data_IF_607581079380
#
_entry.id   IF_607581079380
#
_cell.length_a   1.000
_cell.length_b   1.000
_cell.length_c   1.000
_cell.angle_alpha   90.00
_cell.angle_beta   90.00
_cell.angle_gamma   90.00
#
_symmetry.space_group_name_H-M   'P 1'
#
loop_
_entity.id
_entity.type
_entity.pdbx_description
1 polymer ?
#
# COMPACT_ATOMS: atom_id res chain seq x y z
N UNK A 1 17.74 -2.59 -2.81
CA UNK A 1 17.46 -3.16 -1.61
C UNK A 1 18.97 -3.90 -1.04
N UNK A 2 18.61 -3.49 0.20
CA UNK A 2 20.11 -3.76 1.18
C UNK A 2 20.46 -5.45 1.10
N UNK A 3 21.80 -5.87 1.32
CA UNK A 3 21.89 -7.03 1.24
C UNK A 3 22.06 -7.40 2.64
N UNK A 4 21.97 -8.68 3.20
CA UNK A 4 21.87 -9.02 4.30
C UNK A 4 22.93 -8.61 5.02
N UNK A 5 24.00 -8.73 4.85
CA UNK A 5 25.27 -7.94 5.95
C UNK A 5 24.98 -6.57 6.43
N UNK A 6 24.31 -5.81 5.42
CA UNK A 6 24.32 -4.41 5.80
C UNK A 6 22.81 -4.52 6.71
N UNK A 7 21.59 -5.37 6.64
CA UNK A 7 20.57 -4.96 7.66
C UNK A 7 21.05 -5.91 9.06
N UNK A 8 22.43 -7.05 8.85
CA UNK A 8 22.80 -7.36 10.15
C UNK A 8 23.93 -6.17 10.98
N UNK A 9 24.50 -5.43 10.16
CA UNK A 9 24.98 -4.35 10.52
C UNK A 9 24.08 -3.11 11.54
N UNK A 10 23.01 -2.87 10.75
CA UNK A 10 22.16 -1.89 10.96
C UNK A 10 21.25 -2.52 12.50
N UNK A 11 20.59 -3.92 12.68
CA UNK A 11 20.04 -4.25 13.31
C UNK A 11 20.94 -5.08 14.86
N UNK A 12 22.65 -4.84 14.70
CA UNK A 12 23.00 -4.93 16.13
C UNK A 12 23.84 -3.76 16.38
N UNK A 13 23.41 -2.27 15.77
CA UNK A 13 23.34 -1.26 16.12
C UNK A 13 21.92 -0.56 16.82
N UNK A 14 20.79 -1.22 16.48
CA UNK A 14 19.44 -0.61 16.82
C UNK A 14 18.42 -1.56 17.66
N UNK A 15 18.94 -2.98 18.04
CA UNK A 15 18.31 -4.29 18.45
C UNK A 15 17.39 -4.41 17.48
N UNK A 16 16.55 -5.87 17.87
CA UNK A 16 15.48 -6.11 17.70
C UNK A 16 14.05 -5.75 18.80
N UNK A 17 13.29 -5.75 18.60
CA UNK A 17 12.41 -6.28 17.17
C UNK A 17 12.68 -4.66 16.12
N UNK A 18 12.74 -4.87 15.04
CA UNK A 18 13.31 -3.63 13.99
C UNK A 18 12.51 -3.79 12.43
N UNK A 19 11.75 -2.32 12.31
CA UNK A 19 11.79 -2.07 10.99
C UNK A 19 12.74 -1.55 10.26
N UNK A 20 12.92 -2.00 9.31
CA UNK A 20 14.29 -1.03 8.10
C UNK A 20 13.16 -0.71 6.52
N UNK A 21 13.40 0.43 6.86
CA UNK A 21 12.40 0.97 5.31
C UNK A 21 13.54 1.77 4.46
N UNK A 22 13.97 0.43 3.52
CA UNK A 22 14.43 0.78 2.63
C UNK A 22 14.14 2.04 1.27
N UNK A 23 14.45 3.57 1.86
CA UNK A 23 14.43 4.70 0.96
C UNK A 23 14.89 4.77 -0.56
N UNK A 24 16.27 4.12 -0.92
CA UNK A 24 16.80 3.67 -2.00
C UNK A 24 15.94 2.75 -2.79
N UNK A 25 15.31 1.62 -2.26
CA UNK A 25 15.18 0.75 -3.56
C UNK A 25 14.23 1.11 -3.54
N UNK A 26 13.00 2.31 -2.17
CA UNK A 26 12.01 3.02 -2.79
C UNK A 26 11.82 3.70 -3.99
N UNK A 27 12.36 4.28 -4.05
CA UNK A 27 13.32 5.51 -5.48
C UNK A 27 13.45 4.40 -6.58
N UNK A 28 14.73 3.35 -6.57
CA UNK A 28 14.77 2.93 -7.55
C UNK A 28 13.53 2.44 -8.22
N UNK A 29 12.60 1.35 -7.25
CA UNK A 29 11.30 0.98 -7.74
C UNK A 29 10.64 1.92 -8.35
N UNK A 30 10.03 3.12 -7.77
CA UNK A 30 9.03 3.89 -8.34
C UNK A 30 9.86 4.41 -9.98
N UNK A 31 11.63 5.25 -9.86
CA UNK A 31 11.25 5.06 -11.05
C UNK A 31 11.66 4.37 -12.18
N UNK A 32 11.44 3.16 -11.88
CA UNK A 32 11.60 1.64 -12.69
C UNK A 32 10.19 1.68 -13.06
N UNK A 33 8.99 2.02 -12.28
CA UNK A 33 7.82 1.81 -12.53
C UNK A 33 7.31 2.73 -13.82
N UNK A 34 8.07 4.28 -13.13
CA UNK A 34 7.62 5.30 -14.21
C UNK A 34 8.20 5.31 -15.73
N UNK A 35 9.51 4.36 -15.60
CA UNK A 35 9.90 4.34 -16.86
C UNK A 35 9.24 3.23 -18.15
N UNK A 36 8.65 2.15 -16.77
CA UNK A 36 7.73 1.39 -17.76
C UNK A 36 6.20 1.93 -17.92
N UNK A 37 5.88 2.58 -17.04
CA UNK A 37 4.29 3.63 -17.56
C UNK A 37 4.70 4.73 -18.93
N UNK A 38 5.77 4.87 -18.75
CA UNK A 38 5.87 6.76 -19.78
C UNK A 38 5.37 7.47 -19.52
N UNK A 39 5.41 8.81 -20.40
CA UNK A 39 4.72 9.62 -20.12
C UNK A 39 2.77 9.96 -20.12
N UNK A 40 2.53 10.76 -19.30
CA UNK A 40 1.00 10.50 -19.23
C UNK A 40 0.18 10.34 -18.33
N UNK A 41 1.19 9.15 -17.37
CA UNK A 41 0.93 8.84 -16.25
C UNK A 41 1.08 9.03 -15.06
N UNK A 42 0.51 9.69 -14.05
CA UNK A 42 0.72 10.06 -12.74
C UNK A 42 0.71 8.92 -11.53
N UNK A 43 1.18 8.56 -10.68
CA UNK A 43 1.30 7.84 -9.76
C UNK A 43 0.75 8.45 -8.50
N UNK A 44 -0.16 7.72 -7.78
CA UNK A 44 -0.33 8.62 -6.70
C UNK A 44 -0.42 7.53 -4.98
N UNK A 45 0.34 7.32 -4.25
CA UNK A 45 0.88 6.97 -3.40
C UNK A 45 -0.42 6.53 -2.50
N UNK A 46 -1.00 5.56 -2.24
CA UNK A 46 -2.39 5.35 -0.91
C UNK A 46 -1.45 5.31 -0.15
N UNK A 47 -1.15 6.04 1.20
CA UNK A 47 -0.17 6.17 2.45
C UNK A 47 -0.82 5.87 3.24
N UNK A 48 -2.44 4.81 3.41
CA UNK A 48 -2.75 3.44 3.96
C UNK A 48 -1.55 2.35 4.26
N UNK A 49 -1.32 2.25 3.30
CA UNK A 49 -0.40 1.00 3.38
C UNK A 49 1.07 1.13 4.07
N UNK A 50 1.68 2.57 3.99
CA UNK A 50 2.56 2.89 5.12
C UNK A 50 3.04 3.97 5.49
N UNK A 51 2.55 4.94 6.42
CA UNK A 51 2.44 6.32 6.18
C UNK A 51 3.81 6.72 6.75
N UNK A 52 4.72 5.80 6.91
CA UNK A 52 6.26 5.99 7.46
C UNK A 52 7.12 6.49 6.03
N UNK A 53 6.96 6.00 4.91
CA UNK A 53 7.58 6.41 3.44
C UNK A 53 6.80 7.56 2.77
N UNK A 54 5.78 8.32 3.66
CA UNK A 54 5.26 9.73 2.97
C UNK A 54 6.30 10.66 2.59
N UNK A 55 7.76 10.74 3.98
CA UNK A 55 8.82 11.83 3.57
C UNK A 55 9.45 11.53 2.61
N UNK A 56 9.72 10.22 1.94
CA UNK A 56 10.48 9.51 1.19
C UNK A 56 9.65 9.68 -0.25
N UNK A 57 8.65 9.91 -0.81
CA UNK A 57 8.09 10.23 -1.94
C UNK A 57 7.94 11.71 -2.08
N UNK A 58 8.42 12.18 -1.14
CA UNK A 58 8.40 13.89 -1.59
C UNK A 58 8.84 14.50 -3.08
N UNK A 59 10.38 13.94 -2.84
CA UNK A 59 11.04 14.29 -4.07
C UNK A 59 10.61 13.41 -5.85
N UNK A 60 9.54 12.51 -5.63
CA UNK A 60 9.15 11.86 -6.50
C UNK A 60 8.22 11.60 -7.50
N UNK A 61 7.96 12.71 -7.30
CA UNK A 61 6.34 13.40 -8.16
C UNK A 61 5.38 12.75 -8.57
N UNK A 62 4.97 12.40 -7.17
CA UNK A 62 3.67 11.59 -7.05
C UNK A 62 2.61 12.13 -6.62
N UNK A 63 1.19 11.60 -6.20
CA UNK A 63 -0.30 12.27 -5.80
C UNK A 63 0.04 11.21 -4.31
N UNK A 64 -0.38 11.53 -3.68
CA UNK A 64 -0.64 11.27 -1.81
C UNK A 64 -2.33 10.73 -2.05
N UNK A 65 -2.93 9.68 -2.16
CA UNK A 65 -3.92 8.70 -1.26
C UNK A 65 -4.50 9.12 -0.09
N UNK A 66 -4.80 10.11 0.21
CA UNK A 66 -5.01 10.63 1.97
C UNK A 66 -6.98 10.24 2.54
N UNK A 67 -6.84 8.94 3.46
CA UNK A 67 -8.05 8.90 3.46
C UNK A 67 -8.88 8.69 5.09
N UNK A 68 -7.78 9.66 5.84
CA UNK A 68 -8.45 10.00 7.33
C UNK A 68 -8.09 11.36 7.79
N UNK A 69 -8.36 11.73 8.52
CA UNK A 69 -7.36 13.26 9.29
C UNK A 69 -6.21 12.99 9.98
N UNK A 70 -6.23 11.75 10.14
CA UNK A 70 -4.98 11.44 11.13
C UNK A 70 -4.07 10.76 9.59
N UNK A 71 -3.79 11.09 8.63
CA UNK A 71 -3.33 10.33 7.48
C UNK A 71 -3.04 12.09 6.99
N UNK A 72 -4.07 12.82 6.75
CA UNK A 72 -3.90 14.34 6.70
C UNK A 72 -2.99 15.10 7.35
N UNK A 73 -2.93 14.76 8.58
CA UNK A 73 -1.99 15.38 10.05
C UNK A 73 -0.28 14.83 9.90
N UNK A 74 -0.28 13.60 8.58
CA UNK A 74 1.31 13.20 8.70
C UNK A 74 1.41 13.97 7.61
N UNK A 75 0.19 14.08 6.40
CA UNK A 75 1.04 15.22 5.11
C UNK A 75 1.27 16.44 5.79
N UNK A 76 0.19 16.97 6.55
CA UNK A 76 0.91 18.68 6.93
C UNK A 76 2.03 18.34 7.71
N UNK A 77 2.51 17.67 8.84
CA UNK A 77 3.95 17.39 9.60
C UNK A 77 5.17 17.48 8.32
N UNK A 78 5.00 16.08 7.51
CA UNK A 78 5.75 16.29 6.58
C UNK A 78 5.59 17.23 5.75
N UNK A 79 4.97 18.52 5.58
CA UNK A 79 4.87 19.11 4.62
C UNK A 79 4.77 19.19 3.31
N UNK A 80 3.91 17.68 2.93
CA UNK A 80 3.40 17.37 1.66
C UNK A 80 2.89 18.80 0.74
N UNK A 81 3.12 18.95 -0.69
CA UNK A 81 2.54 20.10 -1.07
C UNK A 81 0.63 19.74 -1.35
N UNK A 82 0.25 20.36 -1.10
CA UNK A 82 -1.36 20.16 -0.73
C UNK A 82 -1.98 19.90 -2.12
N UNK A 83 -1.64 20.61 -3.06
CA UNK A 83 -2.06 19.97 -4.33
C UNK A 83 -1.43 18.81 -5.05
N UNK A 84 -0.53 17.92 -3.95
CA UNK A 84 -0.74 16.52 -4.63
C UNK A 84 -1.30 15.30 -3.85
N UNK A 85 -1.67 16.11 -2.90
CA UNK A 85 -3.24 15.56 -2.30
C UNK A 85 -4.61 15.40 -3.21
N UNK A 86 -4.55 13.44 -3.05
CA UNK A 86 -6.34 13.49 -3.23
C UNK A 86 -6.63 12.87 -1.91
N UNK A 87 -8.03 13.84 -1.57
CA UNK A 87 -8.45 13.78 -0.24
C UNK A 87 -9.58 12.69 -0.44
N UNK A 88 -9.39 11.53 -0.06
CA UNK A 88 -10.56 10.23 -0.38
C UNK A 88 -11.03 9.80 1.26
N UNK A 89 -11.62 8.78 1.28
CA UNK A 89 -11.98 8.34 3.15
C UNK A 89 -13.26 8.42 2.38
N UNK A 90 -14.14 7.16 3.36
CA UNK A 90 -15.40 7.25 3.46
C UNK A 90 -16.25 7.47 4.76
N UNK A 91 -15.65 8.39 5.23
CA UNK A 91 -15.75 9.42 6.76
C UNK A 91 -15.16 11.00 6.02
N UNK A 92 -16.55 11.71 5.76
CA UNK A 92 -15.57 12.91 5.77
C UNK A 92 -15.95 13.63 6.86
N UNK A 93 -15.62 14.11 7.64
CA UNK A 93 -16.74 15.61 8.81
C UNK A 93 -16.46 17.02 8.26
N UNK A 94 -17.47 17.67 8.59
CA UNK A 94 -17.39 19.09 8.08
C UNK A 94 -16.18 20.00 8.90
N UNK A 95 -16.00 19.68 10.06
CA UNK A 95 -14.23 20.28 10.49
C UNK A 95 -13.35 19.83 9.89
N UNK A 96 -13.24 18.44 9.36
CA UNK A 96 -11.89 18.25 8.83
C UNK A 96 -12.19 19.30 6.96
N UNK A 97 -13.17 18.88 6.26
CA UNK A 97 -12.94 19.66 5.06
C UNK A 97 -12.82 21.19 5.48
N UNK A 98 -12.99 21.67 6.45
CA UNK A 98 -13.41 23.48 7.12
C UNK A 98 -11.88 23.53 7.17
N UNK A 99 -11.34 22.85 8.14
CA UNK A 99 -9.69 22.95 8.28
C UNK A 99 -8.67 22.81 6.50
N UNK A 100 -9.04 21.81 6.10
CA UNK A 100 -8.33 21.41 4.43
C UNK A 100 -8.85 22.65 3.40
N UNK A 101 -9.89 23.47 3.44
CA UNK A 101 -10.36 24.76 2.79
C UNK A 101 -9.46 25.93 3.74
N UNK A 102 -9.79 26.18 4.83
CA UNK A 102 -9.68 28.09 5.35
C UNK A 102 -8.14 27.23 5.58
N UNK A 103 -7.94 26.21 6.26
CA UNK A 103 -6.31 26.95 7.31
C UNK A 103 -5.31 26.03 6.36
N UNK A 104 -5.33 25.45 5.12
CA UNK A 104 -4.39 24.73 4.40
C UNK A 104 -4.41 24.72 2.50
N UNK A 105 -5.56 25.63 2.17
CA UNK A 105 -6.21 26.15 1.05
C UNK A 105 -6.34 25.46 -0.08
N UNK A 106 -6.74 24.30 0.65
CA UNK A 106 -7.45 23.01 -0.66
C UNK A 106 -6.39 22.40 -0.49
N UNK A 107 -7.21 21.23 -1.16
CA UNK A 107 -6.13 20.04 -1.62
C UNK A 107 -6.05 19.98 -3.16
N UNK A 108 -5.00 19.13 -3.78
CA UNK A 108 -5.50 19.14 -5.56
C UNK A 108 -6.37 18.46 -5.56
N UNK A 109 -7.02 16.93 -5.74
CA UNK A 109 -9.11 16.71 -5.84
C UNK A 109 -9.65 16.00 -4.79
N UNK A 110 -10.95 16.31 -4.49
CA UNK A 110 -11.13 15.21 -3.70
C UNK A 110 -12.25 14.21 -3.97
N UNK A 111 -12.23 13.08 -3.69
CA UNK A 111 -12.50 11.74 -4.02
C UNK A 111 -14.17 11.74 -3.28
N UNK A 112 -15.30 11.81 -3.98
CA UNK A 112 -16.96 11.82 -3.29
C UNK A 112 -17.24 10.36 -4.06
N UNK A 113 -17.55 9.55 -2.76
CA UNK A 113 -18.03 8.18 -2.58
C UNK A 113 -19.26 8.16 -1.86
N UNK A 114 -20.47 9.34 -2.13
CA UNK A 114 -21.44 9.34 -1.79
C UNK A 114 -22.67 10.66 -1.89
N UNK A 115 -23.93 10.92 -1.96
CA UNK A 115 -24.35 12.21 -2.29
C UNK A 115 -24.10 12.89 -1.45
N UNK A 116 -23.97 12.45 -0.17
CA UNK A 116 -24.12 13.27 1.07
C UNK A 116 -23.22 14.00 1.05
N UNK A 117 -21.88 13.14 0.79
CA UNK A 117 -20.46 13.29 0.54
C UNK A 117 -20.14 14.68 -0.21
N UNK A 118 -21.37 14.60 -1.48
CA UNK A 118 -21.20 15.56 -2.15
C UNK A 118 -21.98 17.15 -1.98
N UNK A 119 -22.87 16.56 -1.54
CA UNK A 119 -23.67 18.08 -0.61
C UNK A 119 -22.75 18.55 0.32
N UNK A 120 -22.21 17.69 1.42
CA UNK A 120 -21.19 18.38 2.50
C UNK A 120 -20.12 19.38 1.74
N UNK A 121 -19.43 18.91 0.41
CA UNK A 121 -18.22 19.21 -0.01
C UNK A 121 -18.82 20.52 -0.64
N UNK A 122 -20.21 20.26 -1.53
CA UNK A 122 -20.95 21.67 -1.63
C UNK A 122 -20.61 22.98 -0.55
N UNK A 123 -21.69 22.52 0.57
CA UNK A 123 -21.62 23.29 1.89
C UNK A 123 -20.91 24.39 2.14
N UNK A 124 -19.64 23.18 2.23
CA UNK A 124 -17.86 23.94 2.31
C UNK A 124 -17.10 24.69 1.35
N UNK A 125 -17.41 24.27 0.34
CA UNK A 125 -16.96 24.77 -0.77
C UNK A 125 -17.94 26.05 -0.83
N UNK A 126 -18.90 26.31 -0.69
CA UNK A 126 -19.46 27.48 -0.64
C UNK A 126 -18.92 28.47 0.37
N UNK A 127 -19.14 28.03 2.04
CA UNK A 127 -18.63 28.48 3.14
C UNK A 127 -17.40 29.17 2.95
N UNK A 128 -15.95 28.68 2.44
CA UNK A 128 -15.09 28.76 1.82
C UNK A 128 -14.65 29.82 0.79
N UNK A 129 -15.85 30.27 0.10
CA UNK A 129 -15.92 31.10 -1.50
C UNK A 129 -15.02 30.60 -2.25
N UNK A 130 -14.83 28.90 -2.31
CA UNK A 130 -13.73 28.36 -3.30
C UNK A 130 -14.56 27.59 -4.38
N UNK A 131 -13.66 26.96 -5.71
CA UNK A 131 -14.21 26.18 -5.95
C UNK A 131 -13.26 24.71 -6.33
N UNK A 132 -13.78 23.74 -5.92
CA UNK A 132 -12.51 22.57 -5.62
C UNK A 132 -12.58 21.21 -7.04
N UNK A 133 -11.87 20.79 -7.11
CA UNK A 133 -11.92 19.84 -7.89
C UNK A 133 -12.49 18.68 -7.44
N UNK A 134 -13.25 17.98 -7.82
CA UNK A 134 -13.91 16.34 -7.24
C UNK A 134 -13.96 15.32 -8.25
N UNK A 135 -13.74 13.97 -7.54
CA UNK A 135 -13.87 12.45 -8.26
C UNK A 135 -14.51 11.71 -8.45
N UNK A 136 -15.44 11.40 -8.70
CA UNK A 136 -16.70 11.00 -8.66
C UNK A 136 -16.01 9.33 -8.58
N UNK A 137 -16.25 8.76 -7.26
CA UNK A 137 -15.75 6.96 -6.87
C UNK A 137 -17.18 6.58 -7.36
N UNK A 138 -16.57 5.51 -8.64
CA UNK A 138 -17.16 4.29 -8.56
C UNK A 138 -16.98 3.14 -7.86
N UNK A 139 -18.11 2.63 -7.48
CA UNK A 139 -18.28 1.40 -6.60
C UNK A 139 -18.21 -0.05 -7.35
N UNK A 140 -17.32 -0.48 -6.89
CA UNK A 140 -17.59 -1.90 -7.04
C UNK A 140 -18.30 -3.33 -6.63
N UNK A 141 -19.57 -2.13 -5.59
CA UNK A 141 -20.39 -3.56 -5.09
C UNK A 141 -19.85 -3.52 -3.23
N UNK A 142 -19.55 -2.82 -3.01
CA UNK A 142 -19.54 -2.95 -1.19
C UNK A 142 -19.73 -1.25 -0.87
N UNK A 143 -19.05 -1.30 0.43
CA UNK A 143 -19.74 0.29 1.18
C UNK A 143 -18.39 1.42 0.81
N UNK A 144 -17.84 1.35 -0.88
CA UNK A 144 -17.24 2.15 -1.09
C UNK A 144 -17.85 2.79 -2.41
N UNK A 145 -17.68 3.93 -2.62
CA UNK A 145 -18.58 4.65 -4.28
C UNK A 145 -19.90 5.09 -4.32
N UNK A 146 -20.07 5.22 -5.55
CA UNK A 146 -21.19 5.92 -5.93
C UNK A 146 -21.82 4.40 -7.08
N UNK A 147 -23.14 4.14 -7.18
CA UNK A 147 -23.84 3.55 -7.86
C UNK A 147 -23.82 4.41 -9.18
N UNK A 148 -23.56 3.85 -10.73
CA UNK A 148 -24.09 4.26 -12.09
C UNK A 148 -25.12 5.45 -12.21
N UNK A 149 -25.94 4.83 -11.49
CA UNK A 149 -26.89 5.60 -11.40
C UNK A 149 -27.08 6.97 -10.45
N UNK A 150 -26.54 7.01 -9.41
CA UNK A 150 -26.17 7.61 -8.72
C UNK A 150 -25.03 9.35 -9.12
N UNK A 151 -24.30 8.82 -10.12
CA UNK A 151 -23.18 9.28 -10.54
C UNK A 151 -24.12 9.88 -11.83
N UNK A 152 -24.68 9.29 -12.77
CA UNK A 152 -25.42 10.00 -13.23
C UNK A 152 -26.53 10.73 -13.29
N UNK A 153 -27.27 11.11 -11.92
CA UNK A 153 -27.78 11.91 -11.21
C UNK A 153 -26.83 12.99 -10.88
N UNK A 154 -25.92 12.80 -9.81
CA UNK A 154 -25.04 13.58 -9.77
C UNK A 154 -24.44 14.67 -11.54
N UNK A 155 -24.31 14.17 -12.51
CA UNK A 155 -23.65 14.57 -13.28
C UNK A 155 -24.93 15.77 -14.25
N UNK A 156 -25.63 14.94 -14.43
CA UNK A 156 -27.39 15.49 -14.96
C UNK A 156 -27.43 16.55 -13.70
N UNK A 157 -26.83 16.58 -12.73
CA UNK A 157 -27.47 18.14 -11.85
C UNK A 157 -26.23 19.21 -11.46
N UNK A 158 -25.43 18.62 -11.68
CA UNK A 158 -23.91 19.45 -11.70
C UNK A 158 -23.88 20.75 -11.62
N UNK A 159 -24.81 21.57 -12.80
CA UNK A 159 -24.95 23.09 -12.44
C UNK A 159 -25.67 23.15 -11.29
N UNK A 160 -26.08 23.01 -10.44
CA UNK A 160 -26.83 23.30 -9.23
C UNK A 160 -25.68 23.63 -8.13
N UNK A 161 -24.65 22.79 -8.65
CA UNK A 161 -23.40 22.54 -7.52
C UNK A 161 -22.11 23.87 -8.52
N UNK A 162 -22.11 25.05 -8.39
CA UNK A 162 -20.94 25.83 -9.16
C UNK A 162 -19.63 25.84 -8.32
N UNK A 163 -19.74 25.28 -7.35
CA UNK A 163 -18.42 25.31 -6.45
C UNK A 163 -18.10 24.06 -6.60
N UNK A 164 -18.28 22.95 -7.10
CA UNK A 164 -17.90 21.31 -7.50
C UNK A 164 -17.53 21.60 -9.21
N UNK A 165 -16.16 21.09 -9.44
CA UNK A 165 -15.84 21.05 -10.29
C UNK A 165 -15.45 19.36 -10.82
N UNK A 166 -16.33 18.65 -11.21
CA UNK A 166 -16.47 17.20 -11.43
C UNK A 166 -15.00 17.06 -12.49
N UNK A 167 -13.90 16.68 -12.29
CA UNK A 167 -12.78 16.02 -12.97
C UNK A 167 -12.57 15.15 -13.93
N UNK A 168 -13.74 14.08 -13.81
CA UNK A 168 -14.24 12.49 -13.48
C UNK A 168 -14.44 11.45 -12.26
N UNK A 169 -13.37 10.69 -12.77
CA UNK A 169 -14.34 8.94 -12.15
C UNK A 169 -12.52 8.50 -11.25
N UNK A 170 -13.24 7.63 -10.27
CA UNK A 170 -12.06 7.40 -9.53
C UNK A 170 -12.74 5.92 -9.05
N UNK A 171 -11.89 4.93 -9.62
CA UNK A 171 -12.36 3.50 -9.40
C UNK A 171 -11.03 2.71 -8.54
N UNK A 172 -11.57 2.10 -7.47
CA UNK A 172 -10.39 0.56 -6.59
C UNK A 172 -11.29 -0.77 -6.66
N UNK A 173 -11.58 -1.82 -7.19
CA UNK A 173 -12.17 -2.90 -6.96
C UNK A 173 -11.82 -3.84 -6.06
N UNK A 174 -10.15 -3.94 -6.06
CA UNK A 174 -9.43 -4.97 -4.64
C UNK A 174 -8.07 -5.09 -5.08
N UNK A 175 -7.64 -5.67 -4.23
CA UNK A 175 -5.68 -5.97 -4.59
C UNK A 175 -5.48 -7.37 -4.73
N UNK A 176 -3.90 -7.25 -5.03
CA UNK A 176 -3.33 -8.53 -5.46
C UNK A 176 -4.66 -9.26 -7.06
N UNK A 177 -4.77 -8.54 -7.61
CA UNK A 177 -5.47 -8.76 -9.10
C UNK A 177 -4.89 -10.13 -9.95
N UNK A 178 -4.73 -11.33 -9.89
CA UNK A 178 -3.86 -12.22 -10.78
C UNK A 178 -4.13 -12.20 -12.10
N UNK A 179 -5.21 -12.18 -12.77
CA UNK A 179 -5.58 -11.66 -14.30
C UNK A 179 -5.47 -10.32 -14.99
N UNK A 180 -4.48 -9.68 -15.57
CA UNK A 180 -4.69 -8.85 -16.49
C UNK A 180 -6.10 -8.49 -16.71
N UNK A 181 -6.87 -9.43 -17.39
CA UNK A 181 -8.20 -9.51 -17.92
C UNK A 181 -9.20 -8.45 -16.81
N UNK A 182 -9.05 -8.44 -15.94
CA UNK A 182 -9.91 -8.06 -14.52
C UNK A 182 -9.39 -6.55 -14.78
N UNK A 183 -8.26 -6.57 -15.19
CA UNK A 183 -7.59 -4.50 -15.13
C UNK A 183 -8.47 -4.23 -16.40
N UNK A 184 -8.03 -4.80 -17.55
CA UNK A 184 -8.50 -4.48 -18.55
C UNK A 184 -10.12 -4.47 -18.79
N UNK A 185 -10.77 -5.25 -18.55
CA UNK A 185 -12.03 -5.49 -18.58
C UNK A 185 -12.64 -4.26 -17.27
N UNK A 186 -12.22 -3.81 -16.49
CA UNK A 186 -12.27 -2.59 -14.93
C UNK A 186 -12.49 -0.84 -15.98
N UNK A 187 -10.67 -1.25 -16.82
CA UNK A 187 -11.04 0.01 -17.86
C UNK A 187 -11.68 0.33 -18.18
N UNK A 188 -12.18 -0.51 -19.94
CA UNK A 188 -12.91 -0.54 -20.53
C UNK A 188 -14.65 -0.23 -20.14
N UNK A 189 -15.00 -0.83 -19.03
CA UNK A 189 -16.18 -0.12 -18.43
C UNK A 189 -15.91 1.09 -17.61
N UNK A 190 -15.05 1.35 -17.14
CA UNK A 190 -14.96 3.09 -17.03
C UNK A 190 -15.24 3.98 -18.20
N UNK A 191 -14.37 3.52 -18.98
CA UNK A 191 -14.17 4.12 -20.05
C UNK A 191 -15.63 4.47 -21.24
N UNK A 192 -16.76 3.53 -20.89
CA UNK A 192 -17.61 2.76 -21.26
C UNK A 192 -18.78 4.06 -20.54
N UNK A 193 -18.97 4.26 -19.24
CA UNK A 193 -19.24 4.76 -18.36
C UNK A 193 -18.97 6.62 -19.01
N UNK A 194 -18.23 6.84 -18.84
CA UNK A 194 -17.44 8.34 -19.18
C UNK A 194 -18.38 8.43 -20.46
N UNK A 195 -17.94 7.66 -21.08
CA UNK A 195 -18.92 7.80 -22.79
C UNK A 195 -20.43 7.96 -22.47
N UNK A 196 -21.25 6.83 -21.97
CA UNK A 196 -22.53 7.73 -21.59
C UNK A 196 -23.10 8.23 -20.76
N UNK A 197 -21.44 9.24 -19.68
CA UNK A 197 -21.99 10.68 -19.69
C UNK A 197 -21.97 11.53 -20.33
N UNK A 198 -20.95 11.51 -21.21
CA UNK A 198 -20.86 12.38 -22.64
C UNK A 198 -22.02 12.21 -23.09
N UNK A 199 -22.42 11.41 -23.82
CA UNK A 199 -23.67 11.25 -24.61
C UNK A 199 -25.06 11.65 -23.99
N UNK A 200 -25.41 11.25 -22.71
CA UNK A 200 -26.75 11.16 -22.44
C UNK A 200 -26.34 13.18 -21.58
N UNK A 201 -25.62 13.65 -20.83
CA UNK A 201 -25.59 14.78 -20.31
C UNK A 201 -24.61 15.77 -20.61
N UNK A 202 -23.50 15.51 -21.84
CA UNK A 202 -22.78 16.26 -22.18
C UNK A 202 -21.24 16.72 -21.29
N UNK A 203 -21.43 15.58 -20.40
CA UNK A 203 -20.35 15.91 -19.37
C UNK A 203 -18.88 15.02 -20.07
N UNK A 204 -18.02 15.28 -20.30
CA UNK A 204 -16.78 15.23 -20.87
C UNK A 204 -15.86 14.80 -19.61
N UNK A 205 -15.65 13.37 -19.07
CA UNK A 205 -14.45 13.42 -18.03
C UNK A 205 -12.95 13.53 -18.71
N UNK A 206 -12.74 14.80 -17.81
CA UNK A 206 -10.83 14.43 -18.11
C UNK A 206 -9.70 13.84 -17.32
N UNK A 207 -9.94 13.31 -16.02
CA UNK A 207 -9.58 12.47 -15.43
C UNK A 207 -9.97 11.10 -15.11
N UNK A 208 -8.80 10.65 -15.27
CA UNK A 208 -9.67 8.85 -14.69
C UNK A 208 -8.53 8.56 -13.43
N UNK A 209 -8.89 7.87 -12.20
CA UNK A 209 -7.95 7.84 -11.23
C UNK A 209 -8.15 6.26 -11.22
N UNK A 210 -7.19 5.41 -11.41
CA UNK A 210 -7.55 4.00 -11.02
C UNK A 210 -6.49 3.03 -10.23
N UNK A 211 -7.29 2.42 -9.48
CA UNK A 211 -6.71 1.50 -8.34
C UNK A 211 -6.59 0.00 -9.37
N UNK A 212 -5.29 -0.03 -9.66
CA UNK A 212 -4.95 -1.38 -10.68
C UNK A 212 -4.54 -2.60 -9.98
N UNK A 213 -4.49 -2.39 -8.64
CA UNK A 213 -4.28 -3.64 -7.38
C UNK A 213 -3.32 -4.81 -8.19
N UNK A 214 -2.46 -4.13 -8.54
CA UNK A 214 -1.28 -4.95 -9.28
C UNK A 214 -0.57 -5.58 -7.90
N UNK A 215 -0.31 -7.22 -8.13
CA UNK A 215 0.09 -8.00 -7.49
C UNK A 215 1.42 -8.10 -7.09
N UNK A 216 1.83 -8.57 -5.89
CA UNK A 216 3.46 -8.86 -4.92
C UNK A 216 3.18 -10.06 -4.18
N UNK A 217 4.26 -10.67 -4.49
CA UNK A 217 4.97 -12.31 -4.60
C UNK A 217 5.60 -12.19 -3.26
N UNK A 218 4.87 -12.42 -2.12
CA UNK A 218 4.95 -12.65 -0.78
C UNK A 218 6.06 -14.11 0.10
N UNK A 219 5.09 -15.49 -1.17
CA UNK A 219 5.06 -16.56 -0.70
C UNK A 219 6.28 -16.98 -2.07
N UNK A 220 6.76 -16.39 -3.39
CA UNK A 220 7.24 -17.19 -3.99
C UNK A 220 6.43 -17.54 -4.94
N UNK A 221 5.33 -17.54 -5.20
CA UNK A 221 4.44 -18.29 -6.35
C UNK A 221 4.74 -17.70 -7.61
N UNK A 222 4.87 -18.87 -8.23
CA UNK A 222 5.31 -18.75 -9.77
C UNK A 222 4.44 -17.95 -10.53
N UNK A 223 3.29 -17.81 -10.17
CA UNK A 223 2.61 -16.66 -10.73
C UNK A 223 2.97 -15.38 -10.98
N UNK A 224 4.10 -14.73 -10.17
CA UNK A 224 4.50 -13.73 -10.09
C UNK A 224 6.05 -13.68 -10.71
N UNK A 225 6.62 -14.46 -11.67
CA UNK A 225 8.05 -14.97 -11.58
C UNK A 225 8.62 -13.64 -12.59
N UNK A 226 7.44 -12.63 -12.61
CA UNK A 226 8.24 -11.27 -13.23
C UNK A 226 7.48 -10.34 -12.90
N UNK A 227 7.88 -9.55 -11.68
CA UNK A 227 7.03 -8.68 -11.02
C UNK A 227 6.73 -7.89 -11.78
N UNK A 228 6.82 -7.37 -13.15
CA UNK A 228 6.90 -6.20 -14.01
C UNK A 228 5.76 -6.47 -15.14
N UNK A 229 5.70 -7.47 -15.52
CA UNK A 229 4.69 -8.28 -16.63
C UNK A 229 3.45 -7.70 -16.59
N UNK A 230 2.54 -7.76 -15.49
CA UNK A 230 1.16 -7.01 -15.29
C UNK A 230 1.05 -5.41 -15.73
N UNK A 231 2.34 -5.24 -15.38
CA UNK A 231 2.50 -3.27 -15.20
C UNK A 231 2.69 -3.09 -16.76
N UNK A 232 3.57 -3.62 -17.18
CA UNK A 232 3.77 -3.37 -19.01
C UNK A 232 2.91 -3.53 -19.64
N UNK A 233 2.27 -4.64 -19.08
CA UNK A 233 0.38 -4.92 -19.80
C UNK A 233 -0.45 -3.97 -19.77
N UNK A 234 -0.23 -3.41 -18.26
CA UNK A 234 -1.12 -2.02 -18.00
C UNK A 234 -0.59 -0.48 -18.78
N UNK A 235 0.85 -0.68 -18.76
CA UNK A 235 1.09 0.64 -19.57
C UNK A 235 0.75 0.39 -21.14
N UNK A 236 0.61 -0.45 -22.03
CA UNK A 236 0.55 -1.14 -23.46
C UNK A 236 -1.00 -0.59 -23.55
N UNK A 237 -1.68 -1.14 -22.58
CA UNK A 237 -3.29 -0.83 -22.17
C UNK A 237 -3.93 0.72 -22.27
N UNK A 238 -3.02 1.42 -21.69
CA UNK A 238 -3.21 3.33 -20.94
C UNK A 238 -2.81 3.85 -22.47
N UNK A 239 -1.97 3.60 -23.55
CA UNK A 239 -1.66 4.04 -24.48
C UNK A 239 -3.14 4.23 -25.11
N UNK A 240 -3.84 3.80 -25.53
CA UNK A 240 -5.07 3.99 -25.75
C UNK A 240 -5.91 5.02 -25.05
N UNK A 241 -5.86 5.46 -23.95
CA UNK A 241 -6.90 6.21 -23.20
C UNK A 241 -5.75 7.67 -22.90
N UNK A 242 -4.82 7.85 -22.95
CA UNK A 242 -3.97 9.09 -22.70
C UNK A 242 -4.19 10.01 -23.03
N UNK A 243 -5.13 9.87 -24.79
CA UNK A 243 -5.48 11.20 -25.86
C UNK A 243 -6.29 11.60 -24.71
N UNK A 244 -7.44 10.80 -24.15
CA UNK A 244 -8.80 11.27 -23.43
C UNK A 244 -8.54 11.30 -22.14
N UNK A 245 -7.85 10.70 -21.46
CA UNK A 245 -7.67 11.24 -19.92
C UNK A 245 -6.37 11.79 -19.22
N UNK A 246 -6.62 12.30 -18.68
CA UNK A 246 -5.17 11.96 -17.64
C UNK A 246 -5.46 10.99 -16.53
N UNK A 247 -4.43 10.20 -16.80
CA UNK A 247 -4.94 9.10 -15.87
C UNK A 247 -3.51 8.94 -14.65
N UNK A 248 -4.15 9.17 -13.75
CA UNK A 248 -3.82 8.83 -12.02
C UNK A 248 -3.82 6.99 -11.64
N UNK A 249 -3.22 6.86 -11.27
CA UNK A 249 -2.54 5.39 -10.77
C UNK A 249 -2.45 4.91 -9.74
N UNK A 250 -3.44 4.98 -8.62
CA UNK A 250 -3.86 5.07 -7.45
C UNK A 250 -3.11 3.27 -6.68
N UNK A 251 -1.94 3.25 -6.02
CA UNK A 251 -1.19 1.93 -5.95
C UNK A 251 -0.20 2.15 -4.53
N UNK A 252 -0.55 1.13 -3.44
CA UNK A 252 -0.03 1.14 -2.14
C UNK A 252 0.72 0.47 -2.08
N UNK A 253 0.18 -1.32 -1.56
CA UNK A 253 1.41 -2.13 -1.66
C UNK A 253 2.19 -2.61 -2.87
N UNK A 254 1.77 -2.43 -3.68
CA UNK A 254 2.79 -2.27 -5.12
C UNK A 254 3.99 -1.78 -5.05
N UNK A 255 3.83 -0.41 -4.88
CA UNK A 255 4.65 0.55 -4.66
C UNK A 255 5.69 0.14 -3.51
N UNK A 256 5.58 -0.34 -1.96
CA UNK A 256 6.19 -0.29 -0.98
C UNK A 256 6.53 -1.42 -0.08
N UNK A 257 5.58 -2.79 -0.78
CA UNK A 257 6.05 -4.00 0.08
C UNK A 257 7.62 -4.29 -0.06
N UNK A 258 8.10 -4.53 -0.92
CA UNK A 258 9.29 -5.03 -1.34
C UNK A 258 10.41 -3.56 -0.95
N UNK A 259 10.03 -2.95 -0.19
CA UNK A 259 10.72 -1.58 0.32
C UNK A 259 11.28 -1.59 2.00
N UNK A 260 10.37 -2.70 2.48
CA UNK A 260 10.20 -2.96 4.06
C UNK A 260 11.03 -4.13 4.44
N UNK A 261 11.54 -4.01 5.35
CA UNK A 261 12.71 -5.01 5.87
C UNK A 261 12.03 -5.57 7.48
N UNK A 262 11.45 -6.73 8.05
CA UNK A 262 11.20 -6.69 9.05
C UNK A 262 12.56 -7.70 9.89
N UNK A 263 13.12 -7.47 11.16
CA UNK A 263 14.37 -8.34 11.92
C UNK A 263 13.73 -8.44 13.36
N UNK A 264 13.86 -9.93 13.78
CA UNK A 264 13.69 -10.41 14.95
C UNK A 264 14.74 -11.35 15.61
N UNK A 265 14.55 -10.73 16.90
CA UNK A 265 16.13 -12.23 17.87
C UNK A 265 14.78 -13.29 18.26
N UNK A 266 16.14 -14.10 18.49
CA UNK A 266 15.38 -15.50 19.19
C UNK A 266 15.82 -15.07 20.62
N UNK A 267 14.50 -15.16 21.22
CA UNK A 267 14.70 -14.83 23.05
C UNK A 267 14.21 -16.56 23.23
N UNK A 268 13.50 -17.76 22.67
CA UNK A 268 13.58 -18.49 23.37
C UNK A 268 13.32 -19.75 22.61
N UNK A 269 13.81 -21.41 23.07
CA UNK A 269 13.53 -22.04 22.10
C UNK A 269 13.20 -23.72 23.21
N UNK A 270 12.33 -24.11 22.42
CA UNK A 270 11.82 -25.42 23.29
C UNK A 270 10.89 -26.27 22.44
N UNK A 271 10.86 -27.45 22.74
CA UNK A 271 10.58 -29.02 22.48
C UNK A 271 9.30 -29.24 23.26
N UNK A 272 7.53 -29.26 23.04
CA UNK A 272 7.02 -29.58 23.96
C UNK A 272 6.24 -30.70 23.17
N UNK A 273 5.52 -31.50 23.52
CA UNK A 273 4.78 -32.95 23.06
C UNK A 273 5.24 -33.42 22.07
N UNK A 274 7.03 -33.19 21.25
CA UNK A 274 7.10 -33.47 19.94
C UNK A 274 6.90 -32.28 19.06
N UNK A 275 7.01 -30.86 19.60
CA UNK A 275 6.55 -29.84 18.12
C UNK A 275 7.55 -29.06 18.91
N UNK A 276 8.59 -28.31 18.24
CA UNK A 276 9.51 -27.31 18.33
C UNK A 276 8.87 -26.13 17.95
N UNK A 277 9.34 -25.07 18.61
CA UNK A 277 9.10 -23.85 19.04
C UNK A 277 10.15 -22.85 19.01
N UNK A 278 10.39 -21.67 18.36
CA UNK A 278 11.06 -20.54 18.96
C UNK A 278 10.02 -19.04 18.85
N UNK A 279 10.49 -18.97 19.76
CA UNK A 279 10.04 -17.38 20.88
C UNK A 279 11.42 -16.11 20.28
N UNK A 280 10.24 -15.78 19.31
CA UNK A 280 10.98 -14.53 19.05
C UNK A 280 10.64 -13.37 19.81
N UNK A 281 11.44 -11.63 20.01
CA UNK A 281 11.05 -10.61 21.03
C UNK A 281 9.93 -9.77 20.25
N UNK A 282 9.88 -10.37 18.51
CA UNK A 282 8.19 -9.55 17.77
C UNK A 282 7.43 -10.39 18.18
N UNK A 283 5.82 -10.37 17.55
CA UNK A 283 5.11 -11.42 17.02
C UNK A 283 4.36 -10.45 15.98
N UNK A 284 3.00 -11.76 16.00
CA UNK A 284 2.32 -11.22 14.90
C UNK A 284 1.62 -9.81 14.73
N UNK A 285 1.62 -8.75 16.07
CA UNK A 285 1.29 -7.60 15.82
C UNK A 285 2.03 -6.71 15.03
N UNK A 286 3.59 -7.49 14.70
CA UNK A 286 4.08 -6.66 13.61
C UNK A 286 4.36 -7.32 12.20
N UNK A 287 4.08 -8.52 12.03
CA UNK A 287 4.42 -8.96 10.92
C UNK A 287 3.40 -8.96 10.04
N UNK A 288 2.56 -9.06 9.17
CA UNK A 288 1.43 -9.58 8.19
C UNK A 288 1.26 -9.19 6.79
N UNK A 289 1.39 -10.96 6.61
CA UNK A 289 1.08 -10.89 4.69
C UNK A 289 -0.13 -11.33 4.33
N UNK A 290 -0.29 -10.02 3.30
CA UNK A 290 -1.80 -10.89 2.71
C UNK A 290 -1.94 -12.35 1.87
N UNK A 291 -2.96 -12.44 2.46
CA UNK A 291 -2.99 -13.94 2.04
C UNK A 291 -2.33 -15.15 3.16
N UNK A 292 -1.86 -14.80 4.06
CA UNK A 292 -0.87 -15.83 4.92
C UNK A 292 -2.27 -16.46 6.25
N UNK A 293 -2.32 -17.74 5.38
CA UNK A 293 -2.96 -18.14 6.19
C UNK A 293 -2.43 -19.27 7.33
N UNK A 294 -3.34 -19.24 9.18
CA UNK A 294 -2.84 -19.19 9.83
C UNK A 294 -1.47 -19.71 10.66
N UNK A 295 -0.58 -18.66 9.20
CA UNK A 295 0.83 -19.00 9.49
C UNK A 295 1.40 -20.93 9.03
N UNK A 296 0.76 -20.60 7.33
CA UNK A 296 1.34 -22.40 7.21
C UNK A 296 1.89 -21.75 5.77
N UNK A 297 2.06 -20.98 5.23
CA UNK A 297 2.88 -19.96 4.36
C UNK A 297 4.20 -19.69 4.81
N UNK A 298 5.39 -19.36 4.28
CA UNK A 298 6.67 -19.28 4.17
C UNK A 298 7.29 -17.65 3.66
N UNK A 299 7.28 -16.55 3.88
CA UNK A 299 7.22 -15.27 3.53
C UNK A 299 9.20 -15.73 2.56
N UNK A 300 9.19 -14.75 2.44
CA UNK A 300 10.67 -14.66 1.95
C UNK A 300 11.51 -14.42 3.24
N UNK A 301 12.47 -14.63 3.66
CA UNK A 301 13.36 -15.22 4.91
C UNK A 301 14.40 -14.95 5.00
N UNK A 302 15.35 -14.28 6.00
CA UNK A 302 17.02 -14.90 6.11
C UNK A 302 16.75 -15.72 7.38
N UNK A 303 17.74 -16.23 7.60
CA UNK A 303 18.38 -16.60 9.04
C UNK A 303 19.68 -16.62 9.64
N UNK A 304 19.92 -15.92 10.54
CA UNK A 304 21.31 -15.03 10.77
C UNK A 304 22.16 -15.75 11.91
N UNK A 305 22.97 -16.18 12.34
CA UNK A 305 23.39 -16.55 13.55
C UNK A 305 23.99 -15.72 14.53
N UNK A 306 23.89 -15.34 15.53
CA UNK A 306 24.41 -14.50 17.05
C UNK A 306 26.14 -13.54 16.27
N UNK A 307 26.68 -14.66 15.50
CA UNK A 307 27.68 -14.31 15.32
C UNK A 307 27.93 -13.62 13.71
N UNK A 308 26.47 -13.41 13.33
CA UNK A 308 26.31 -12.37 12.02
C UNK A 308 26.60 -13.63 10.58
N UNK A 309 26.59 -15.23 10.76
CA UNK A 309 26.74 -16.16 9.95
C UNK A 309 25.29 -16.02 9.45
N UNK A 310 25.07 -15.94 8.05
CA UNK A 310 24.17 -16.24 7.29
C UNK A 310 23.50 -17.66 7.12
N UNK A 311 22.85 -18.35 7.47
CA UNK A 311 23.09 -19.71 7.26
C UNK A 311 21.72 -19.85 6.12
N UNK A 312 20.74 -19.06 6.14
CA UNK A 312 19.75 -18.55 4.81
C UNK A 312 19.65 -17.53 3.97
N UNK A 313 19.95 -17.55 3.24
CA UNK A 313 19.84 -15.58 2.61
C UNK A 313 18.50 -15.86 1.44
N UNK A 314 17.34 -15.01 2.06
CA UNK A 314 16.27 -14.30 1.30
C UNK A 314 15.84 -16.20 0.23
N UNK A 315 15.50 -17.14 1.21
CA UNK A 315 14.85 -17.79 0.90
C UNK A 315 13.23 -17.98 0.75
N UNK A 316 12.41 -18.08 -0.07
CA UNK A 316 11.07 -18.10 -0.35
C UNK A 316 10.55 -20.00 -0.23
N UNK A 317 9.47 -19.57 -0.54
CA UNK A 317 8.86 -21.21 -0.25
C UNK A 317 9.03 -22.09 -1.51
N UNK A 318 9.44 -21.68 -2.87
CA UNK A 318 9.56 -22.07 -3.55
C UNK A 318 10.88 -23.05 -3.76
N UNK A 319 12.13 -22.43 -2.85
CA UNK A 319 13.11 -22.79 -2.93
C UNK A 319 13.43 -24.05 -2.00
N UNK A 320 12.16 -23.68 -1.36
CA UNK A 320 12.68 -25.03 0.13
C UNK A 320 12.31 -26.49 -0.37
N UNK A 321 11.73 -26.70 -1.07
CA UNK A 321 11.30 -28.53 -1.67
C UNK A 321 12.81 -29.08 -1.73
N UNK A 322 12.96 -30.12 -0.72
CA UNK A 322 13.75 -31.13 -0.72
C UNK A 322 14.97 -30.51 0.28
N UNK A 323 14.53 -29.61 1.45
CA UNK A 323 15.18 -29.24 2.42
C UNK A 323 14.92 -30.69 3.36
N UNK A 324 16.25 -30.95 3.88
CA UNK A 324 16.08 -31.84 5.28
C UNK A 324 16.93 -31.15 6.63
N UNK A 325 16.56 -29.99 6.40
CA UNK A 325 16.34 -29.15 8.03
C UNK A 325 15.32 -29.25 8.63
N UNK A 326 15.87 -29.00 9.94
CA UNK A 326 14.61 -28.83 11.00
C UNK A 326 13.96 -28.15 10.93
N UNK A 327 12.55 -28.59 11.01
CA UNK A 327 11.45 -27.19 10.88
C UNK A 327 10.91 -26.85 12.22
N UNK A 328 11.11 -24.92 12.66
CA UNK A 328 10.27 -24.92 13.46
C UNK A 328 9.16 -24.39 13.59
N UNK A 329 8.43 -23.78 14.31
CA UNK A 329 7.24 -22.94 14.84
C UNK A 329 7.37 -21.68 15.06
N UNK A 330 7.33 -20.43 14.43
CA UNK A 330 8.21 -18.81 14.76
C UNK A 330 6.65 -18.60 15.50
N UNK A 331 6.87 -18.49 16.93
CA UNK A 331 6.18 -17.73 18.32
C UNK A 331 6.42 -16.25 18.22
N UNK A 332 5.66 -15.62 18.54
CA UNK A 332 6.03 -14.14 19.15
C UNK A 332 5.69 -14.10 20.60
N UNK A 333 5.98 -12.79 21.22
CA UNK A 333 6.25 -12.89 22.60
C UNK A 333 4.57 -12.36 23.12
N UNK A 334 3.66 -12.12 22.16
CA UNK A 334 2.21 -11.99 23.01
C UNK A 334 1.37 -13.23 23.71
N UNK A 335 1.54 -12.91 24.74
CA UNK A 335 0.61 -14.40 25.67
C UNK A 335 -0.82 -14.65 25.18
N UNK A 336 -0.60 -15.14 23.97
CA UNK A 336 -1.84 -15.67 23.22
C UNK A 336 -1.28 -17.08 22.16
N UNK A 337 -2.06 -17.88 22.29
CA UNK A 337 -1.67 -19.26 21.03
C UNK A 337 -1.77 -18.66 19.54
N UNK A 338 -2.18 -17.59 19.04
CA UNK A 338 -2.44 -17.22 18.05
C UNK A 338 -1.13 -16.21 17.59
N UNK A 339 -0.54 -16.13 18.16
CA UNK A 339 0.65 -15.49 18.07
C UNK A 339 2.05 -16.21 17.16
N UNK A 340 1.31 -17.01 16.02
CA UNK A 340 2.55 -17.42 15.18
C UNK A 340 2.70 -16.26 13.92
N UNK A 341 4.01 -16.50 13.92
CA UNK A 341 4.23 -15.62 12.29
C UNK A 341 4.87 -16.44 11.53
N UNK A 342 5.14 -18.06 11.51
CA UNK A 342 5.13 -18.99 10.70
C UNK A 342 5.66 -20.42 11.36
N UNK A 343 4.87 -21.42 10.35
CA UNK A 343 4.52 -22.86 10.43
C UNK A 343 5.99 -23.49 9.84
N UNK A 344 6.80 -24.30 10.62
CA UNK A 344 7.39 -25.37 9.93
C UNK A 344 8.77 -24.67 9.09
N UNK A 345 8.74 -23.72 9.13
CA UNK A 345 10.16 -22.61 9.11
C UNK A 345 11.19 -23.35 9.57
N UNK A 346 11.85 -23.90 7.98
CA UNK A 346 13.51 -24.72 7.72
C UNK A 346 14.84 -23.49 8.18
N UNK A 347 15.19 -23.96 9.53
CA UNK A 347 16.17 -23.44 9.62
C UNK A 347 17.14 -24.25 10.29
N UNK A 348 16.75 -25.40 10.64
CA UNK A 348 18.04 -26.18 11.56
C UNK A 348 17.78 -26.38 12.43
N UNK A 349 19.38 -25.75 13.49
CA UNK A 349 19.76 -25.81 14.72
C UNK A 349 19.87 -24.12 15.13
N UNK A 350 17.73 -23.40 15.15
CA UNK A 350 18.39 -22.38 15.85
C UNK A 350 18.77 -21.99 17.57
N UNK A 351 19.75 -21.17 17.88
CA UNK A 351 19.91 -20.50 19.06
C UNK A 351 19.52 -19.16 19.93
N UNK A 352 19.59 -19.42 20.84
CA UNK A 352 19.06 -17.83 21.21
C UNK A 352 19.82 -16.81 21.00
N UNK A 353 19.56 -15.66 20.45
CA UNK A 353 20.07 -14.24 20.19
C UNK A 353 20.68 -14.50 18.45
N UNK A 354 20.34 -15.89 17.97
CA UNK A 354 19.89 -15.34 16.05
C UNK A 354 18.81 -14.61 16.02
N UNK A 355 18.89 -14.45 14.35
CA UNK A 355 18.01 -13.65 13.82
C UNK A 355 17.39 -14.01 12.74
N UNK A 356 16.28 -13.60 12.26
CA UNK A 356 15.00 -14.28 12.06
C UNK A 356 14.75 -12.40 10.79
N UNK A 357 15.43 -12.64 9.71
CA UNK A 357 15.28 -11.29 8.86
C UNK A 357 13.83 -11.85 8.03
N UNK A 358 12.74 -10.92 7.57
CA UNK A 358 11.27 -11.27 7.15
C UNK A 358 11.29 -10.15 6.27
N UNK A 359 11.31 -10.57 4.90
CA UNK A 359 11.34 -9.22 3.73
C UNK A 359 9.44 -8.77 3.16
N UNK A 360 9.28 -8.02 2.04
CA UNK A 360 8.47 -7.44 1.72
C UNK A 360 7.23 -7.40 3.18
N UNK A 361 7.83 -6.32 3.72
CA UNK A 361 7.27 -5.80 5.22
C UNK A 361 6.67 -4.46 4.65
N UNK A 362 6.85 -4.01 4.09
CA UNK A 362 6.68 -2.13 3.35
C UNK A 362 5.00 -2.04 3.24
N UNK A 363 4.04 -2.91 3.17
CA UNK A 363 3.18 -2.58 3.35
C UNK A 363 2.07 -3.14 4.36
N UNK A 364 1.16 -2.59 4.79
CA UNK A 364 0.45 -3.16 6.01
C UNK A 364 0.66 -4.15 7.25
N UNK A 365 1.99 -4.50 7.53
CA UNK A 365 2.35 -5.32 8.62
C UNK A 365 2.27 -4.20 10.00
N UNK A 366 2.44 -2.80 9.51
CA UNK A 366 2.78 -1.82 10.79
C UNK A 366 1.55 -1.55 11.38
N UNK A 367 0.81 -1.24 9.98
CA UNK A 367 -0.79 -0.55 9.70
C UNK A 367 -2.14 -1.22 10.43
N UNK A 368 -1.80 -2.63 10.14
CA UNK A 368 -3.44 -3.18 9.84
C UNK A 368 -3.61 -3.81 11.20
N UNK A 369 -2.44 -3.81 12.39
CA UNK A 369 -3.06 -4.55 13.79
C UNK A 369 -2.69 -3.56 14.49
N UNK A 370 -3.83 -3.75 15.91
CA UNK A 370 -3.77 -2.66 16.86
C UNK A 370 -2.98 -3.55 17.41
N UNK A 371 -2.09 -2.20 18.25
CA UNK A 371 -0.97 -2.15 19.10
C UNK A 371 -1.44 -2.92 20.82
N UNK A 372 -0.94 -4.25 20.76
CA UNK A 372 -0.57 -4.51 21.96
C UNK A 372 0.70 -4.29 22.96
N UNK A 373 1.73 -4.18 22.15
CA UNK A 373 3.04 -3.61 22.44
C UNK A 373 3.89 -2.49 22.41
N UNK A 374 4.62 -2.27 22.53
CA UNK A 374 4.71 -0.41 22.23
C UNK A 374 5.44 -1.16 20.42
N UNK A 375 5.59 0.12 19.67
CA UNK A 375 5.90 -0.13 18.22
C UNK A 375 7.61 -0.84 18.69
N UNK A 376 7.49 -1.51 16.85
CA UNK A 376 9.41 -1.79 17.40
C UNK A 376 9.90 -0.62 16.51
N UNK A 377 11.35 -0.42 16.90
CA UNK A 377 11.79 0.58 16.24
C UNK A 377 11.69 0.61 14.65
N UNK A 378 11.46 2.22 14.04
CA UNK A 378 11.50 2.44 12.98
C UNK A 378 12.60 3.19 12.33
N UNK A 379 13.73 2.53 10.91
CA UNK A 379 14.69 2.77 11.30
C UNK A 379 14.63 3.26 9.57
N UNK A 380 14.33 4.43 9.21
CA UNK A 380 14.34 4.88 7.86
C UNK A 380 16.21 5.03 7.48
N UNK A 381 16.45 4.00 6.29
CA UNK A 381 17.29 3.80 5.73
C UNK A 381 18.02 4.41 4.46
N UNK A 382 18.88 5.54 4.64
CA UNK A 382 19.63 6.30 3.63
C UNK A 382 20.77 5.79 3.30
N UNK A 383 20.67 5.62 1.67
CA UNK A 383 21.90 4.66 1.51
C UNK A 383 23.32 5.90 1.99
N UNK A 384 24.51 5.67 2.01
CA UNK A 384 25.30 5.99 2.36
C UNK A 384 25.99 6.76 1.14
N UNK A 385 25.76 7.80 0.96
CA UNK A 385 26.35 8.57 -0.37
C UNK A 385 27.82 9.06 -0.20
#
# INVERSE_FOLDING_TARGET
MLSTEKIIEIADQHSTPLYILDKEALENRINEIKAILGEGVTLCYAMKANPFFVDAFKHLNTKYEVCSPGEFAICEREKVNMKDIVLSGVNKEKADICHVLNDCGGVGVYTVESKEQYSLLSECAREAEVTIDVLLRVTSGNQFGLDEEDIKDIVKNREKYPELNIRGVQCYTGTQKKKFDIIKSEIEWLDGLCDSLYADYGFKAEELEYGPGLPVSYFGDAAYDNKYDMLKELAALLENYKAKYSITLEMGRYLVAECGIYVTGIADIKKNKGQQYVIVDGGINHVNYYGQAMAMKIPAYSYVKADGTVVKDRNVMSKLNGTDDEKWTICGSLCTVADLIVKNLPIGTPECNDKIIFYNIGAYSITEFGIQRAYPNILNFEGVK
#
